data_IF_451549213296
#
_entry.id   IF_451549213296
#
_cell.length_a   1.000
_cell.length_b   1.000
_cell.length_c   1.000
_cell.angle_alpha   90.00
_cell.angle_beta   90.00
_cell.angle_gamma   90.00
#
_symmetry.space_group_name_H-M   'P 1'
#
loop_
_entity.id
_entity.type
_entity.pdbx_description
1 polymer ?
#
# COMPACT_ATOMS: atom_id res chain seq x y z
N UNK A 1 -36.57 30.69 11.33
CA UNK A 1 -36.96 29.49 11.06
C UNK A 1 -35.80 28.78 11.73
N UNK A 2 -36.04 27.47 11.91
CA UNK A 2 -35.34 26.74 12.56
C UNK A 2 -34.33 25.93 11.96
N UNK A 3 -32.91 25.84 11.93
CA UNK A 3 -32.43 25.90 11.46
C UNK A 3 -32.40 24.67 10.50
N UNK A 4 -32.00 24.31 9.43
CA UNK A 4 -32.19 22.99 8.66
C UNK A 4 -30.81 21.69 8.65
N UNK A 5 -31.53 20.46 8.55
CA UNK A 5 -30.50 19.60 8.59
C UNK A 5 -29.39 20.41 8.28
N UNK A 6 -28.99 20.68 6.93
CA UNK A 6 -27.83 21.15 5.90
C UNK A 6 -27.16 22.69 6.74
N UNK A 7 -27.69 22.99 7.35
CA UNK A 7 -27.31 24.13 8.39
C UNK A 7 -26.83 23.18 9.25
N UNK A 8 -27.46 22.94 10.25
CA UNK A 8 -26.83 22.48 11.08
C UNK A 8 -25.41 21.02 10.70
N UNK A 9 -25.50 20.85 9.77
CA UNK A 9 -24.50 19.45 8.86
C UNK A 9 -23.20 20.36 8.68
N UNK A 10 -23.72 21.72 7.95
CA UNK A 10 -22.94 22.22 7.41
C UNK A 10 -21.66 22.88 8.72
N UNK A 11 -22.41 23.51 9.47
CA UNK A 11 -22.00 24.65 11.00
C UNK A 11 -21.05 23.03 11.71
N UNK A 12 -21.66 22.04 11.48
CA UNK A 12 -20.29 20.79 12.85
C UNK A 12 -19.77 20.38 11.75
N UNK A 13 -19.66 20.44 10.29
CA UNK A 13 -18.31 20.36 9.54
C UNK A 13 -16.99 21.27 9.53
N UNK A 14 -17.70 22.42 9.78
CA UNK A 14 -16.98 23.50 9.99
C UNK A 14 -15.79 23.18 11.62
N UNK A 15 -16.91 22.86 12.69
CA UNK A 15 -16.11 22.61 13.67
C UNK A 15 -14.85 21.48 13.90
N UNK A 16 -15.38 20.49 13.09
CA UNK A 16 -14.70 19.22 12.41
C UNK A 16 -13.78 19.65 12.03
N UNK A 17 -13.78 20.07 10.82
CA UNK A 17 -12.45 20.85 10.34
C UNK A 17 -11.39 21.74 11.09
N UNK A 18 -12.26 22.51 11.85
CA UNK A 18 -11.26 23.75 12.82
C UNK A 18 -10.38 22.20 14.06
N UNK A 19 -10.89 21.13 14.11
CA UNK A 19 -10.41 20.49 15.05
C UNK A 19 -11.28 20.53 16.43
N UNK A 20 -12.18 21.37 16.27
CA UNK A 20 -13.31 21.61 17.85
C UNK A 20 -14.00 19.79 17.34
N UNK A 21 -13.90 18.80 17.77
CA UNK A 21 -14.66 17.25 17.64
C UNK A 21 -15.64 17.29 18.43
N UNK A 22 -15.63 18.29 19.71
CA UNK A 22 -16.42 17.82 20.59
C UNK A 22 -17.55 18.88 20.52
N UNK A 23 -17.45 19.90 20.13
CA UNK A 23 -18.46 21.00 19.49
C UNK A 23 -19.18 20.41 18.38
N UNK A 24 -18.31 19.59 17.51
CA UNK A 24 -19.04 19.27 16.46
C UNK A 24 -20.17 18.28 16.94
N UNK A 25 -19.62 17.40 17.77
CA UNK A 25 -20.29 16.01 17.98
C UNK A 25 -21.48 16.84 18.48
N UNK A 26 -21.63 17.88 19.78
CA UNK A 26 -22.76 18.41 19.91
C UNK A 26 -23.70 18.87 19.39
N UNK A 27 -23.73 19.67 17.99
CA UNK A 27 -24.32 20.19 16.94
C UNK A 27 -24.52 18.68 15.92
N UNK A 28 -24.26 17.76 15.70
CA UNK A 28 -24.47 16.62 15.04
C UNK A 28 -25.77 15.66 16.26
N UNK A 29 -25.40 15.86 17.14
CA UNK A 29 -26.61 14.89 18.52
C UNK A 29 -27.28 16.37 18.32
N UNK A 30 -27.62 17.50 18.25
CA UNK A 30 -29.00 18.08 17.99
C UNK A 30 -29.46 17.59 17.15
N UNK A 31 -28.76 17.79 15.90
CA UNK A 31 -29.13 17.66 14.46
C UNK A 31 -29.69 16.00 14.48
N UNK A 32 -29.03 14.73 14.93
CA UNK A 32 -29.84 13.59 15.14
C UNK A 32 -30.88 13.18 15.93
N UNK A 33 -31.28 14.47 16.97
CA UNK A 33 -32.86 14.20 18.01
C UNK A 33 -33.44 15.21 16.93
N UNK A 34 -33.67 16.29 16.30
CA UNK A 34 -34.38 17.05 14.94
C UNK A 34 -34.56 15.99 13.99
N UNK A 35 -33.22 15.36 12.80
CA UNK A 35 -33.29 14.58 11.94
C UNK A 35 -33.16 12.85 12.47
N UNK A 36 -33.86 12.51 13.20
CA UNK A 36 -33.33 10.78 13.59
C UNK A 36 -33.03 10.03 12.38
N UNK A 37 -33.71 10.16 11.08
CA UNK A 37 -33.65 9.53 9.83
C UNK A 37 -32.10 10.04 8.99
N UNK A 38 -31.74 10.81 9.54
CA UNK A 38 -30.69 11.60 8.87
C UNK A 38 -28.93 11.03 9.43
N UNK A 39 -28.05 11.17 8.91
CA UNK A 39 -26.71 10.43 8.78
C UNK A 39 -26.01 11.35 9.99
N UNK A 40 -26.58 11.85 10.79
CA UNK A 40 -26.26 13.16 11.85
C UNK A 40 -25.78 12.30 12.99
N UNK A 41 -26.26 10.98 13.23
CA UNK A 41 -25.85 9.95 13.99
C UNK A 41 -24.46 9.43 13.75
N UNK A 42 -24.16 8.73 13.08
CA UNK A 42 -22.93 8.23 12.50
C UNK A 42 -22.47 9.40 12.73
N UNK A 43 -22.28 11.22 12.06
CA UNK A 43 -20.87 11.89 12.80
C UNK A 43 -20.93 11.98 14.57
N UNK A 44 -22.04 12.31 14.55
CA UNK A 44 -21.99 11.82 16.55
C UNK A 44 -20.32 11.27 16.53
N UNK A 45 -20.78 9.89 16.21
CA UNK A 45 -19.79 8.64 16.42
C UNK A 45 -18.40 9.26 15.82
N UNK A 46 -18.27 9.24 14.76
CA UNK A 46 -16.70 9.81 14.05
C UNK A 46 -16.14 10.92 14.96
N UNK A 47 -16.86 12.36 15.32
CA UNK A 47 -16.82 13.23 16.16
C UNK A 47 -16.24 13.09 17.49
N UNK A 48 -16.72 12.17 18.28
CA UNK A 48 -16.61 11.49 19.21
C UNK A 48 -15.18 10.50 19.15
N UNK A 49 -14.90 9.45 17.56
CA UNK A 49 -13.99 8.97 18.32
C UNK A 49 -12.32 9.89 17.51
N UNK A 50 -12.96 11.20 16.71
CA UNK A 50 -11.44 11.97 16.17
C UNK A 50 -11.42 12.69 17.54
N UNK A 51 -12.27 13.01 18.71
CA UNK A 51 -11.52 13.65 20.04
C UNK A 51 -11.05 12.87 20.81
N UNK A 52 -11.00 11.40 20.64
CA UNK A 52 -10.26 10.69 21.54
C UNK A 52 -11.53 9.74 22.66
N UNK A 53 -12.88 10.39 22.50
CA UNK A 53 -13.69 9.40 23.61
C UNK A 53 -14.54 8.06 22.67
N UNK A 54 -13.60 7.22 22.83
CA UNK A 54 -13.95 6.38 22.09
C UNK A 54 -15.06 5.36 22.32
N UNK A 55 -15.39 5.09 23.91
CA UNK A 55 -16.14 4.32 24.14
C UNK A 55 -17.63 5.58 24.00
N UNK A 56 -17.71 6.60 24.54
CA UNK A 56 -18.56 7.40 23.56
C UNK A 56 -18.92 7.24 22.43
N UNK A 57 -17.99 7.06 21.62
CA UNK A 57 -18.01 7.02 19.87
C UNK A 57 -18.80 5.50 19.99
N UNK A 58 -18.65 4.76 20.39
CA UNK A 58 -18.96 3.06 20.40
C UNK A 58 -20.73 2.94 20.43
N UNK A 59 -20.86 4.05 21.59
CA UNK A 59 -22.29 3.94 22.42
C UNK A 59 -23.23 4.58 21.23
N UNK A 60 -22.39 5.82 20.36
CA UNK A 60 -23.54 6.66 19.64
C UNK A 60 -23.53 5.84 18.27
N UNK A 61 -22.10 4.51 17.94
CA UNK A 61 -22.13 4.44 16.66
C UNK A 61 -23.26 2.94 16.88
N UNK A 62 -23.29 2.35 18.04
CA UNK A 62 -23.80 0.72 18.05
C UNK A 62 -25.60 1.49 18.35
N UNK A 63 -25.85 2.95 18.84
CA UNK A 63 -27.13 3.49 18.68
C UNK A 63 -27.66 3.76 17.26
N UNK A 64 -26.37 4.15 16.77
CA UNK A 64 -26.91 4.62 15.21
C UNK A 64 -27.29 3.30 14.28
N UNK A 65 -26.29 2.11 14.30
CA UNK A 65 -26.62 1.10 13.98
C UNK A 65 -27.53 0.28 14.34
N UNK A 66 -28.14 -0.19 15.18
CA UNK A 66 -29.76 -0.44 15.67
C UNK A 66 -30.63 0.55 14.98
N UNK A 67 -30.93 1.69 14.73
CA UNK A 67 -31.79 2.27 14.02
C UNK A 67 -32.29 2.38 12.70
N UNK A 68 -30.33 1.96 12.12
CA UNK A 68 -29.96 2.43 10.57
C UNK A 68 -29.72 0.95 10.28
N UNK A 69 -29.86 0.05 10.36
CA UNK A 69 -29.76 -1.21 9.81
C UNK A 69 -29.09 -1.57 8.50
N UNK A 70 -29.77 -0.77 7.59
CA UNK A 70 -29.24 -0.80 6.33
C UNK A 70 -27.96 -0.02 6.06
N UNK A 71 -27.42 0.83 6.53
CA UNK A 71 -26.51 1.77 6.27
C UNK A 71 -24.93 1.13 6.79
N UNK A 72 -24.55 1.03 5.11
CA UNK A 72 -22.73 0.86 5.49
C UNK A 72 -22.12 0.95 6.14
N UNK A 73 -22.26 2.24 5.81
CA UNK A 73 -21.10 3.10 6.47
C UNK A 73 -21.44 3.31 7.67
N UNK A 74 -22.71 3.29 8.64
CA UNK A 74 -22.46 3.02 9.46
C UNK A 74 -21.85 1.98 10.20
N UNK A 75 -22.01 0.65 10.18
CA UNK A 75 -21.68 -0.21 10.04
C UNK A 75 -20.20 -0.58 10.08
N UNK A 76 -19.22 0.37 8.89
CA UNK A 76 -18.32 -0.08 8.65
C UNK A 76 -17.27 0.90 10.01
N UNK A 77 -17.85 2.50 10.06
CA UNK A 77 -17.38 2.68 10.88
C UNK A 77 -17.16 2.78 12.60
N UNK A 78 -18.48 1.74 12.80
CA UNK A 78 -18.36 1.14 14.14
C UNK A 78 -17.17 -0.08 14.19
N UNK A 79 -17.48 -1.02 12.65
CA UNK A 79 -16.19 -1.66 12.77
C UNK A 79 -14.75 -1.58 13.02
N UNK A 80 -14.38 -0.11 12.33
CA UNK A 80 -13.44 0.33 12.19
C UNK A 80 -12.97 0.89 13.92
N UNK A 81 -14.08 1.32 14.27
CA UNK A 81 -13.77 1.89 15.64
C UNK A 81 -13.67 0.97 16.42
N UNK A 82 -14.49 -0.40 16.37
CA UNK A 82 -13.93 -1.56 17.55
C UNK A 82 -12.40 -2.24 17.45
N UNK A 83 -12.28 -1.89 16.05
CA UNK A 83 -10.84 -2.75 15.73
C UNK A 83 -9.35 -1.44 16.41
N UNK A 84 -10.09 -0.21 16.53
CA UNK A 84 -8.87 0.96 16.94
C UNK A 84 -9.14 0.40 18.82
N UNK A 85 -9.94 0.16 19.23
CA UNK A 85 -10.06 -0.01 20.06
C UNK A 85 -9.95 -1.81 20.94
N UNK A 86 -8.54 -2.70 19.65
CA UNK A 86 -8.55 -4.04 19.60
C UNK A 86 -9.38 -5.15 20.48
N UNK A 87 -11.41 -4.54 20.23
CA UNK A 87 -12.23 -5.30 19.97
C UNK A 87 -12.71 -5.99 18.87
N UNK A 88 -11.86 -7.29 18.45
CA UNK A 88 -11.54 -7.74 17.22
C UNK A 88 -12.25 -8.42 16.94
N UNK A 89 -12.80 -9.54 17.94
CA UNK A 89 -14.15 -10.17 17.06
C UNK A 89 -15.46 -9.17 17.09
N UNK A 90 -15.96 -8.48 17.39
CA UNK A 90 -16.96 -7.34 17.88
C UNK A 90 -16.78 -6.74 16.18
N UNK A 91 -15.80 -6.46 16.29
CA UNK A 91 -15.31 -5.33 14.88
C UNK A 91 -15.30 -6.46 13.43
N UNK A 92 -15.23 -7.89 13.11
CA UNK A 92 -15.98 -8.97 12.44
C UNK A 92 -16.87 -8.85 12.23
N UNK A 93 -17.77 -9.04 13.08
CA UNK A 93 -19.08 -8.77 12.87
C UNK A 93 -19.96 -7.84 12.34
N UNK A 94 -19.36 -6.27 13.04
CA UNK A 94 -19.95 -4.97 12.41
C UNK A 94 -19.50 -4.87 11.11
N UNK A 95 -18.03 -5.44 10.46
CA UNK A 95 -17.28 -5.27 8.83
C UNK A 95 -18.29 -6.03 8.41
N UNK A 96 -18.57 -7.42 9.05
CA UNK A 96 -19.50 -8.44 8.03
C UNK A 96 -20.96 -8.41 7.94
N UNK A 97 -21.18 -7.23 8.57
CA UNK A 97 -23.05 -6.64 8.42
C UNK A 97 -22.72 -5.72 7.56
N UNK A 98 -21.72 -4.87 7.22
CA UNK A 98 -21.60 -4.09 6.78
C UNK A 98 -21.55 -4.48 5.35
N UNK A 99 -20.61 -5.53 4.55
CA UNK A 99 -20.48 -6.07 3.67
C UNK A 99 -21.70 -7.02 3.26
N UNK A 100 -22.21 -7.90 4.16
CA UNK A 100 -23.77 -8.13 3.86
C UNK A 100 -24.37 -6.96 2.99
N UNK A 101 -24.45 -5.95 3.29
CA UNK A 101 -25.21 -4.99 2.06
C UNK A 101 -24.76 -4.69 0.94
N UNK A 102 -23.52 -4.37 1.25
CA UNK A 102 -22.49 -4.00 -0.32
C UNK A 102 -21.30 -4.70 0.27
N UNK A 103 -20.92 -5.06 -1.34
CA UNK A 103 -18.99 -5.59 -1.28
C UNK A 103 -18.44 -4.33 -1.47
N UNK A 104 -17.12 -4.09 -0.64
CA UNK A 104 -16.39 -3.14 -0.37
C UNK A 104 -14.64 -3.91 -0.28
N UNK A 105 -13.41 -3.59 -1.36
CA UNK A 105 -12.64 -4.30 -0.92
C UNK A 105 -11.95 -3.30 0.35
N UNK A 106 -12.16 -2.30 0.60
CA UNK A 106 -11.68 -1.55 1.83
C UNK A 106 -11.58 -1.72 3.32
N UNK A 107 -13.08 -2.34 3.08
CA UNK A 107 -13.92 -2.82 4.08
C UNK A 107 -13.51 -3.98 4.58
N UNK A 108 -13.23 -5.07 3.50
CA UNK A 108 -12.80 -6.33 3.94
C UNK A 108 -11.14 -6.86 3.48
N UNK A 109 -10.43 -5.47 3.50
CA UNK A 109 -9.16 -5.64 4.35
C UNK A 109 -9.07 -5.02 5.26
N UNK A 110 -10.26 -4.21 6.12
CA UNK A 110 -10.95 -3.98 7.18
C UNK A 110 -11.07 -5.22 7.97
N UNK A 111 -11.89 -6.10 7.42
CA UNK A 111 -12.22 -7.28 8.20
C UNK A 111 -12.07 -8.61 8.26
N UNK A 112 -10.56 -8.49 6.68
CA UNK A 112 -9.29 -9.61 7.37
C UNK A 112 -8.23 -9.60 8.60
N UNK A 113 -8.13 -8.42 8.61
CA UNK A 113 -7.40 -7.84 9.83
C UNK A 113 -7.48 -7.74 11.02
N UNK A 114 -9.43 -6.81 11.35
CA UNK A 114 -10.24 -7.89 12.50
C UNK A 114 -10.05 -9.39 12.81
N UNK A 115 -10.71 -9.96 11.47
CA UNK A 115 -10.56 -11.36 11.97
C UNK A 115 -9.01 -11.97 12.12
N UNK A 116 -7.98 -11.86 11.48
CA UNK A 116 -6.35 -12.17 12.07
C UNK A 116 -6.34 -11.72 13.22
N UNK A 117 -6.34 -10.54 13.74
CA UNK A 117 -6.10 -10.06 15.10
C UNK A 117 -7.26 -10.85 16.40
N UNK A 118 -8.02 -11.57 16.07
CA UNK A 118 -9.02 -11.93 16.41
C UNK A 118 -8.71 -13.70 16.88
N UNK A 119 -7.89 -14.09 16.00
CA UNK A 119 -7.13 -15.22 16.03
C UNK A 119 -7.96 -16.09 14.99
N UNK A 120 -9.06 -15.26 14.17
CA UNK A 120 -9.67 -16.50 13.15
C UNK A 120 -9.04 -16.72 12.14
N UNK A 121 -7.98 -17.20 11.99
CA UNK A 121 -7.16 -17.48 10.60
C UNK A 121 -7.76 -18.28 9.55
N UNK A 122 -8.59 -19.33 9.73
CA UNK A 122 -9.08 -19.63 8.33
C UNK A 122 -9.90 -18.64 7.95
N UNK A 123 -10.75 -17.55 8.63
CA UNK A 123 -11.65 -17.00 7.77
C UNK A 123 -11.13 -15.60 7.37
N UNK A 124 -10.20 -15.39 8.33
CA UNK A 124 -9.35 -13.80 7.51
C UNK A 124 -8.66 -14.76 6.10
N UNK A 125 -8.07 -15.94 5.86
CA UNK A 125 -7.71 -15.81 4.54
C UNK A 125 -8.86 -16.46 3.45
N UNK A 126 -9.51 -16.91 4.27
CA UNK A 126 -11.15 -16.83 3.03
C UNK A 126 -11.68 -15.68 2.17
N UNK A 127 -11.52 -14.51 3.43
CA UNK A 127 -12.12 -13.23 2.95
C UNK A 127 -11.18 -12.02 2.03
N UNK A 128 -9.62 -12.44 2.65
CA UNK A 128 -8.98 -12.48 1.80
C UNK A 128 -8.72 -12.30 0.32
N UNK A 129 -8.57 -13.65 0.11
CA UNK A 129 -8.83 -14.50 -0.87
C UNK A 129 -10.21 -13.64 -1.84
N UNK A 130 -11.53 -13.68 -1.07
CA UNK A 130 -12.47 -13.21 -1.82
C UNK A 130 -11.94 -11.78 -2.41
N UNK A 131 -11.18 -10.75 -1.46
CA UNK A 131 -11.02 -9.65 -1.80
C UNK A 131 -9.92 -9.57 -3.08
N UNK A 132 -8.84 -10.37 -3.10
CA UNK A 132 -8.25 -10.53 -4.18
C UNK A 132 -8.87 -10.75 -5.49
N UNK A 133 -9.79 -11.23 -5.29
CA UNK A 133 -10.91 -11.90 -7.02
C UNK A 133 -11.70 -10.49 -7.07
N UNK A 134 -11.78 -9.84 -6.13
CA UNK A 134 -12.46 -9.32 -5.88
C UNK A 134 -12.37 -7.25 -6.86
N UNK A 135 -10.90 -7.34 -6.45
CA UNK A 135 -10.16 -6.18 -6.62
C UNK A 135 -9.59 -6.86 -8.19
N UNK A 136 -9.36 -7.71 -8.79
CA UNK A 136 -8.66 -8.37 -10.05
C UNK A 136 -9.74 -7.97 -11.15
N UNK A 137 -11.52 -8.54 -10.77
CA UNK A 137 -12.02 -7.92 -11.46
C UNK A 137 -12.16 -6.34 -11.53
N UNK A 138 -12.58 -5.69 -10.51
CA UNK A 138 -12.19 -4.15 -10.38
C UNK A 138 -11.02 -3.88 -11.52
N UNK A 139 -9.70 -4.21 -10.95
CA UNK A 139 -9.05 -4.04 -12.06
C UNK A 139 -9.00 -3.90 -13.85
N UNK A 140 -9.52 -5.15 -14.40
CA UNK A 140 -9.50 -5.33 -15.49
C UNK A 140 -10.74 -4.66 -15.94
N UNK A 141 -11.85 -4.60 -15.06
CA UNK A 141 -12.63 -3.36 -15.47
C UNK A 141 -12.12 -1.79 -15.47
N UNK A 142 -11.14 -1.58 -15.09
CA UNK A 142 -10.81 0.32 -14.81
C UNK A 142 -9.43 0.01 -15.95
N UNK A 143 -8.98 -0.78 -16.26
CA UNK A 143 -7.95 -1.47 -17.46
C UNK A 143 -8.75 -0.80 -18.36
N UNK A 144 -9.42 -1.64 -19.16
CA UNK A 144 -10.38 -1.83 -20.28
C UNK A 144 -11.46 -0.19 -20.36
N UNK A 145 -11.89 0.61 -19.37
CA UNK A 145 -12.40 1.11 -19.47
C UNK A 145 -11.19 2.87 -19.95
N UNK A 146 -9.95 2.49 -19.70
CA UNK A 146 -8.88 3.37 -19.70
C UNK A 146 -8.31 3.79 -21.20
N UNK A 147 -7.38 4.71 -21.43
CA UNK A 147 -7.05 5.11 -22.82
C UNK A 147 -5.90 4.06 -22.82
N UNK A 148 -5.92 3.54 -22.04
CA UNK A 148 -4.26 2.60 -22.53
C UNK A 148 -4.75 1.15 -22.38
N UNK A 149 -5.59 0.74 -22.77
CA UNK A 149 -6.58 -0.51 -22.90
C UNK A 149 -6.29 -1.17 -23.73
N UNK A 150 -5.34 -0.49 -25.01
CA UNK A 150 -4.60 -0.79 -26.09
C UNK A 150 -3.32 -1.35 -26.01
N UNK A 151 -2.72 -1.04 -25.18
CA UNK A 151 -1.07 -1.24 -24.53
C UNK A 151 -1.28 -2.60 -24.14
N UNK A 152 0.18 -3.46 -24.45
CA UNK A 152 0.53 -5.01 -24.50
C UNK A 152 2.12 -4.81 -23.98
N UNK A 153 2.43 -6.04 -23.76
CA UNK A 153 3.70 -6.06 -23.17
C UNK A 153 4.83 -6.25 -24.25
N UNK A 154 6.15 -5.59 -24.58
CA UNK A 154 6.67 -5.46 -24.86
C UNK A 154 7.43 -7.49 -25.40
N UNK A 155 7.98 -8.16 -26.72
CA UNK A 155 8.36 -9.35 -26.55
C UNK A 155 9.69 -9.35 -26.38
N UNK A 156 10.32 -7.80 -26.28
CA UNK A 156 11.86 -7.95 -26.03
C UNK A 156 12.48 -8.06 -24.38
N UNK A 157 13.27 -9.26 -24.35
CA UNK A 157 13.68 -9.55 -23.40
C UNK A 157 14.99 -9.26 -22.72
N UNK A 158 15.51 -8.67 -21.74
CA UNK A 158 16.92 -8.63 -21.89
C UNK A 158 17.62 -9.55 -20.85
N UNK A 159 16.80 -10.23 -19.91
CA UNK A 159 17.43 -11.29 -18.80
C UNK A 159 18.55 -10.51 -18.31
N UNK A 160 18.51 -10.95 -16.74
CA UNK A 160 19.69 -11.32 -15.66
C UNK A 160 20.66 -11.33 -16.29
N UNK A 161 22.02 -9.94 -15.69
CA UNK A 161 23.22 -9.83 -16.26
C UNK A 161 24.34 -10.03 -14.84
N UNK A 162 24.76 -11.19 -15.20
CA UNK A 162 25.49 -11.52 -13.82
C UNK A 162 26.87 -11.04 -13.95
N UNK A 163 27.62 -10.71 -15.24
CA UNK A 163 28.17 -9.72 -15.35
C UNK A 163 28.62 -8.16 -15.03
N UNK A 164 27.46 -7.87 -15.05
CA UNK A 164 27.00 -6.58 -15.23
C UNK A 164 26.42 -6.19 -13.81
N UNK A 165 26.63 -5.84 -12.64
CA UNK A 165 25.24 -5.70 -11.67
C UNK A 165 24.61 -4.41 -11.84
N UNK A 166 25.03 -3.01 -12.59
CA UNK A 166 24.65 -2.28 -12.84
C UNK A 166 22.64 -2.26 -13.63
N UNK A 167 23.16 -3.28 -14.59
CA UNK A 167 22.21 -3.86 -14.95
C UNK A 167 20.35 -4.82 -14.39
N UNK A 168 20.95 -4.87 -13.30
CA UNK A 168 19.69 -5.43 -12.41
C UNK A 168 19.76 -4.85 -11.07
N UNK A 169 18.56 -4.16 -10.88
CA UNK A 169 18.95 -3.00 -10.08
C UNK A 169 17.28 -3.24 -9.01
N UNK A 170 18.13 -2.62 -7.87
CA UNK A 170 16.75 -2.89 -6.69
C UNK A 170 16.69 -1.54 -6.54
N UNK A 171 15.21 -1.05 -6.94
CA UNK A 171 14.63 0.43 -6.94
C UNK A 171 14.23 0.56 -5.48
N UNK A 172 14.60 2.03 -4.82
CA UNK A 172 13.58 2.56 -4.00
C UNK A 172 13.41 3.82 -4.35
N UNK A 173 11.94 4.54 -3.72
CA UNK A 173 11.93 5.70 -3.22
C UNK A 173 11.93 6.25 -1.90
N UNK A 174 13.25 7.43 -2.02
CA UNK A 174 13.23 7.99 -1.30
C UNK A 174 13.31 9.64 -0.85
N UNK A 175 12.16 10.22 0.13
CA UNK A 175 12.22 11.37 0.39
C UNK A 175 12.32 11.61 2.02
N UNK A 176 12.21 12.94 2.23
CA UNK A 176 12.35 13.77 3.64
C UNK A 176 13.92 12.79 4.41
N UNK A 177 13.62 13.21 6.01
CA UNK A 177 14.65 13.34 6.89
C UNK A 177 14.22 11.71 7.70
N UNK A 178 13.44 11.68 7.54
CA UNK A 178 12.15 10.42 8.69
C UNK A 178 13.30 8.61 8.81
N UNK A 179 13.76 9.00 9.97
CA UNK A 179 14.78 7.94 10.51
C UNK A 179 14.34 6.49 9.56
N UNK A 180 13.54 6.15 10.11
CA UNK A 180 12.41 5.25 9.74
C UNK A 180 12.93 4.66 8.16
N UNK A 181 12.91 5.50 7.42
CA UNK A 181 13.06 5.86 5.87
C UNK A 181 14.91 5.97 5.40
N UNK A 182 15.27 7.08 6.12
CA UNK A 182 16.70 7.08 5.74
C UNK A 182 17.38 6.22 6.23
N UNK A 183 17.61 6.06 7.46
CA UNK A 183 18.23 4.88 8.08
C UNK A 183 17.89 3.43 7.59
N UNK A 184 16.86 3.66 7.49
CA UNK A 184 16.06 2.08 6.65
C UNK A 184 17.05 2.42 4.92
N UNK A 185 16.81 2.84 4.40
CA UNK A 185 17.25 2.97 3.03
C UNK A 185 19.51 2.57 3.23
N UNK A 186 19.73 3.66 4.13
CA UNK A 186 20.94 3.10 4.06
C UNK A 186 21.63 1.49 4.72
N UNK A 187 20.65 1.15 5.50
CA UNK A 187 20.65 -0.31 6.02
C UNK A 187 20.50 -1.70 4.70
N UNK A 188 19.47 -0.94 3.90
CA UNK A 188 19.46 -1.93 2.87
C UNK A 188 20.36 -1.80 1.96
N UNK A 189 21.44 -0.41 1.87
CA UNK A 189 22.31 -0.08 0.74
C UNK A 189 23.75 -1.16 1.19
N UNK A 190 23.71 -1.10 2.49
CA UNK A 190 24.52 -1.98 3.57
C UNK A 190 24.44 -3.32 3.00
N UNK A 191 23.29 -3.86 3.26
CA UNK A 191 22.85 -5.45 2.99
C UNK A 191 23.29 -6.21 1.55
N UNK A 192 22.72 -4.73 0.40
CA UNK A 192 22.96 -5.41 -0.75
C UNK A 192 23.88 -6.07 -1.11
N UNK A 193 25.29 -5.36 -1.00
CA UNK A 193 26.07 -6.24 -1.40
C UNK A 193 26.41 -7.83 -1.59
N UNK A 194 26.16 -7.74 0.02
CA UNK A 194 26.06 -9.23 0.76
C UNK A 194 25.40 -10.41 0.39
N UNK A 195 23.78 -9.67 0.24
CA UNK A 195 22.80 -10.73 0.19
C UNK A 195 22.59 -11.05 -1.65
N UNK A 196 22.80 -9.55 -2.18
CA UNK A 196 22.01 -9.72 -3.37
C UNK A 196 23.32 -9.24 -4.46
N UNK A 197 24.27 -10.62 -4.65
CA UNK A 197 25.73 -10.82 -5.54
C UNK A 197 24.76 -10.60 -6.71
N UNK A 198 25.61 -9.64 -8.00
CA UNK A 198 25.02 -9.05 -9.38
C UNK A 198 23.95 -7.83 -9.32
N UNK A 199 23.89 -7.28 -7.98
CA UNK A 199 22.57 -6.10 -8.31
C UNK A 199 22.86 -5.31 -7.45
N UNK A 200 22.76 -3.94 -7.66
CA UNK A 200 22.90 -2.70 -7.81
C UNK A 200 21.61 -1.66 -6.84
N UNK A 201 21.87 -1.97 -5.57
CA UNK A 201 20.69 -0.65 -4.97
C UNK A 201 20.49 0.44 -5.33
N UNK A 202 19.30 1.02 -6.23
CA UNK A 202 19.15 2.14 -6.79
C UNK A 202 18.26 3.00 -5.85
N UNK A 203 18.19 4.34 -5.33
CA UNK A 203 17.62 5.09 -4.87
C UNK A 203 17.54 6.73 -5.96
N UNK A 204 15.94 6.37 -5.94
CA UNK A 204 15.64 7.47 -6.68
C UNK A 204 14.74 8.62 -5.27
N UNK A 205 15.63 9.42 -5.27
CA UNK A 205 16.01 10.95 -4.08
C UNK A 205 15.72 11.97 -4.73
N UNK A 206 14.77 13.13 -3.64
CA UNK A 206 14.94 14.51 -4.17
C UNK A 206 15.87 15.01 -2.55
N UNK A 207 16.48 16.34 -2.66
CA UNK A 207 16.83 17.46 -2.10
C UNK A 207 16.77 17.30 -0.76
N UNK A 208 15.23 16.95 -0.39
CA UNK A 208 14.71 16.50 1.30
C UNK A 208 15.45 15.41 2.09
N UNK A 209 16.02 14.23 1.38
CA UNK A 209 16.95 13.72 2.05
C UNK A 209 18.21 14.26 2.64
N UNK A 210 18.79 14.51 3.29
CA UNK A 210 20.40 14.98 3.65
C UNK A 210 21.17 14.10 2.99
N UNK A 211 22.01 15.32 2.76
CA UNK A 211 23.29 15.17 2.10
C UNK A 211 24.15 14.16 2.15
N UNK A 212 24.58 14.56 4.08
CA UNK A 212 25.36 13.46 4.36
C UNK A 212 24.77 11.68 4.25
N UNK A 213 23.31 11.76 4.00
CA UNK A 213 22.60 9.93 4.28
C UNK A 213 23.15 9.80 2.37
N UNK A 214 22.69 10.77 1.95
CA UNK A 214 22.89 10.31 0.13
C UNK A 214 24.49 10.10 -0.24
N UNK A 215 25.38 10.52 0.39
CA UNK A 215 27.07 10.46 0.32
C UNK A 215 27.02 8.68 0.97
N UNK A 216 26.07 8.55 2.23
CA UNK A 216 26.35 7.08 2.77
C UNK A 216 25.87 6.00 1.98
N UNK A 217 24.91 6.10 0.77
CA UNK A 217 24.06 5.16 0.50
C UNK A 217 25.24 4.88 -0.79
N UNK A 218 25.73 6.00 -1.48
CA UNK A 218 26.51 6.29 -2.39
C UNK A 218 27.87 5.12 -1.93
N UNK A 219 28.86 6.01 -0.40
CA UNK A 219 29.52 5.22 -0.52
C UNK A 219 29.43 3.60 0.20
N UNK A 220 28.69 3.11 0.23
CA UNK A 220 28.02 1.58 0.61
C UNK A 220 27.45 0.86 -1.31
N UNK A 221 28.04 1.72 -2.00
CA UNK A 221 27.62 1.36 -3.78
C UNK A 221 26.56 1.23 -4.16
N UNK A 222 25.50 2.18 -3.81
CA UNK A 222 24.39 2.41 -3.97
C UNK A 222 24.24 3.58 -5.28
N UNK A 223 23.25 3.50 -6.20
CA UNK A 223 23.17 4.01 -7.12
C UNK A 223 22.16 5.56 -6.82
N UNK A 224 22.41 6.77 -6.32
CA UNK A 224 21.66 7.97 -6.30
C UNK A 224 21.12 8.43 -7.38
N UNK A 225 19.77 8.73 -7.74
CA UNK A 225 18.94 9.22 -8.90
C UNK A 225 18.59 10.52 -8.04
N UNK A 226 18.33 11.71 -8.23
CA UNK A 226 18.21 13.04 -8.01
C UNK A 226 16.86 13.11 -8.63
N UNK A 227 15.67 13.12 -8.37
CA UNK A 227 14.41 13.52 -8.96
C UNK A 227 14.03 15.06 -8.96
N UNK A 228 15.19 16.05 -9.73
CA UNK A 228 14.65 17.30 -9.28
C UNK A 228 13.68 17.98 -10.27
N UNK A 229 12.84 17.25 -11.34
CA UNK A 229 11.71 17.53 -11.88
C UNK A 229 10.56 18.04 -11.35
N UNK A 230 9.87 19.20 -11.09
CA UNK A 230 8.87 19.74 -10.29
C UNK A 230 7.60 18.63 -10.65
N UNK A 231 7.72 17.90 -11.83
CA UNK A 231 6.48 16.64 -12.48
C UNK A 231 6.45 15.59 -10.92
N UNK A 232 8.09 14.90 -11.07
CA UNK A 232 7.91 14.32 -10.20
C UNK A 232 7.47 13.87 -8.76
N UNK A 233 7.09 15.22 -8.06
CA UNK A 233 7.26 15.30 -6.87
C UNK A 233 6.02 14.66 -6.50
N UNK A 234 5.00 14.53 -7.47
CA UNK A 234 3.63 14.04 -7.30
C UNK A 234 3.50 12.52 -6.93
N UNK A 235 4.64 11.57 -7.72
CA UNK A 235 4.65 10.86 -8.15
C UNK A 235 5.87 9.93 -6.65
N UNK A 236 6.23 10.71 -5.81
CA UNK A 236 7.42 9.77 -4.87
C UNK A 236 7.12 8.41 -4.39
N UNK A 237 5.98 7.76 -3.93
CA UNK A 237 6.36 6.63 -3.96
C UNK A 237 6.76 5.41 -5.17
N UNK A 238 5.77 5.88 -6.15
CA UNK A 238 6.41 5.58 -7.56
C UNK A 238 7.75 5.62 -8.39
N UNK A 239 8.08 6.34 -8.35
CA UNK A 239 9.63 6.63 -8.98
C UNK A 239 10.90 5.65 -8.82
N UNK A 240 10.64 4.61 -8.01
CA UNK A 240 11.36 3.02 -7.96
C UNK A 240 10.59 2.66 -8.86
N UNK A 241 9.85 2.72 -9.67
CA UNK A 241 8.65 2.10 -10.80
C UNK A 241 9.78 2.47 -12.22
N UNK A 242 10.26 3.89 -12.45
CA UNK A 242 10.74 4.05 -13.47
C UNK A 242 11.65 3.25 -13.66
N UNK A 243 13.15 2.38 -13.28
CA UNK A 243 13.65 1.14 -13.35
C UNK A 243 13.35 0.60 -14.33
N UNK A 244 11.89 0.49 -14.39
CA UNK A 244 11.24 -0.34 -15.73
C UNK A 244 11.28 0.27 -16.95
N UNK A 245 11.53 1.92 -16.81
CA UNK A 245 11.78 2.27 -18.37
C UNK A 245 13.31 2.53 -18.39
N UNK A 246 14.50 2.43 -17.94
CA UNK A 246 15.69 2.91 -18.13
C UNK A 246 16.44 1.79 -19.12
N UNK A 247 16.28 2.26 -19.78
CA UNK A 247 17.06 1.36 -21.07
C UNK A 247 18.58 0.62 -21.01
N UNK A 248 18.76 0.96 -19.47
CA UNK A 248 20.45 0.79 -19.23
C UNK A 248 20.09 -0.54 -18.46
N UNK A 249 18.78 -0.54 -17.57
CA UNK A 249 18.56 -1.55 -16.49
C UNK A 249 18.21 -3.13 -17.65
N UNK A 250 18.48 -3.60 -17.44
CA UNK A 250 17.67 -5.40 -18.06
C UNK A 250 16.29 -5.82 -16.77
N UNK A 251 16.77 -5.86 -15.63
CA UNK A 251 15.64 -5.95 -14.50
C UNK A 251 15.80 -5.58 -13.37
N UNK A 252 14.96 -5.58 -12.77
CA UNK A 252 14.57 -4.40 -11.54
C UNK A 252 13.51 -5.07 -10.43
N UNK A 253 13.71 -5.05 -9.02
CA UNK A 253 12.80 -4.86 -7.75
C UNK A 253 12.30 -4.14 -7.55
N UNK A 254 11.48 -3.55 -7.15
CA UNK A 254 10.90 -2.27 -6.44
C UNK A 254 10.77 -3.00 -4.83
N UNK A 255 11.42 -1.78 -4.05
CA UNK A 255 11.47 -2.45 -2.69
C UNK A 255 11.21 -0.98 -1.65
N UNK A 256 10.37 -1.62 -0.71
CA UNK A 256 10.26 0.24 0.14
C UNK A 256 11.49 0.00 1.16
N UNK A 257 12.00 1.41 1.72
CA UNK A 257 13.02 1.56 2.01
C UNK A 257 13.00 1.14 3.60
N UNK A 258 12.00 1.16 4.21
CA UNK A 258 11.51 0.64 5.36
C UNK A 258 11.49 -0.91 5.53
N UNK A 259 11.59 -1.66 4.59
CA UNK A 259 11.79 -2.95 4.96
C UNK A 259 12.81 -3.76 4.22
N UNK A 260 13.38 -4.98 5.31
CA UNK A 260 14.89 -5.30 5.07
C UNK A 260 15.09 -6.64 3.88
N UNK A 261 15.95 -5.79 2.93
CA UNK A 261 16.17 -7.51 2.33
C UNK A 261 16.82 -8.23 2.91
N UNK A 262 16.53 -10.12 2.84
CA UNK A 262 16.45 -10.61 3.39
C UNK A 262 16.64 -12.01 2.51
N UNK A 263 17.26 -13.19 3.01
CA UNK A 263 17.27 -14.40 2.30
C UNK A 263 16.23 -15.27 1.77
N UNK A 264 15.11 -14.98 2.19
CA UNK A 264 13.94 -15.66 1.70
C UNK A 264 13.04 -15.11 0.30
N UNK A 265 13.49 -13.47 0.48
CA UNK A 265 13.14 -13.14 -0.66
C UNK A 265 14.28 -13.42 -1.84
N UNK A 266 15.54 -13.34 -1.27
CA UNK A 266 16.72 -13.51 -2.76
C UNK A 266 16.16 -15.08 -3.16
N UNK A 267 15.76 -15.66 -2.24
CA UNK A 267 15.45 -17.22 -2.85
C UNK A 267 14.68 -17.53 -3.43
N UNK A 268 13.53 -16.55 -3.46
CA UNK A 268 12.25 -16.49 -4.18
C UNK A 268 12.66 -15.38 -5.82
N UNK A 269 13.45 -14.66 -5.58
CA UNK A 269 14.10 -13.77 -6.72
C UNK A 269 14.87 -14.73 -7.70
N UNK A 270 15.50 -15.67 -7.33
CA UNK A 270 16.07 -16.63 -7.99
C UNK A 270 15.25 -17.63 -8.67
N UNK A 271 14.88 -18.01 -8.09
CA UNK A 271 13.77 -18.75 -8.19
C UNK A 271 12.50 -18.26 -9.68
N UNK A 272 12.43 -16.81 -9.75
CA UNK A 272 12.09 -15.98 -10.81
C UNK A 272 12.56 -16.10 -11.74
N UNK A 273 13.94 -15.44 -11.72
CA UNK A 273 14.70 -15.59 -12.61
C UNK A 273 14.85 -17.02 -13.50
N UNK A 274 15.03 -18.05 -12.83
CA UNK A 274 14.96 -19.18 -13.29
C UNK A 274 13.56 -19.63 -14.27
N UNK A 275 12.83 -19.30 -13.74
CA UNK A 275 10.90 -19.42 -14.12
C UNK A 275 11.48 -19.00 -15.63
N UNK A 276 12.30 -17.98 -16.11
CA UNK A 276 11.77 -17.23 -17.36
C UNK A 276 11.05 -15.99 -17.56
N UNK A 277 9.73 -16.17 -16.23
CA UNK A 277 8.67 -15.10 -16.87
C UNK A 277 9.17 -14.06 -16.28
N UNK A 278 8.54 -12.83 -17.40
CA UNK A 278 8.95 -11.24 -17.52
C UNK A 278 8.78 -10.66 -15.91
N UNK A 279 7.80 -11.31 -14.88
CA UNK A 279 7.84 -10.55 -13.83
C UNK A 279 7.37 -11.48 -12.47
N UNK A 280 7.97 -10.47 -11.35
CA UNK A 280 7.59 -11.22 -10.19
C UNK A 280 7.00 -10.58 -8.74
N UNK A 281 6.49 -11.09 -8.10
CA UNK A 281 5.62 -10.82 -6.94
C UNK A 281 4.96 -11.42 -6.00
N UNK A 282 5.11 -11.08 -4.94
CA UNK A 282 5.30 -11.81 -3.49
C UNK A 282 4.66 -11.04 -2.00
N UNK A 283 3.72 -12.29 -1.47
CA UNK A 283 2.51 -11.79 -0.20
C UNK A 283 3.57 -13.23 0.12
N UNK A 284 3.61 -12.59 1.44
CA UNK A 284 4.50 -13.17 2.78
C UNK A 284 3.39 -13.25 4.04
N UNK A 285 2.32 -12.41 3.75
CA UNK A 285 1.72 -12.33 5.58
C UNK A 285 -0.04 -11.85 4.56
N UNK A 286 -0.55 -12.06 5.63
CA UNK A 286 -2.08 -12.20 5.75
C UNK A 286 -2.73 -10.67 5.58
N UNK A 287 -1.85 -9.49 5.57
CA UNK A 287 -2.13 -8.17 5.48
C UNK A 287 -1.82 -8.09 3.74
N UNK A 288 -1.29 -8.95 3.01
CA UNK A 288 -0.57 -8.50 1.74
C UNK A 288 -1.97 -9.05 0.48
N UNK A 289 -2.94 -8.17 1.18
CA UNK A 289 -4.08 -8.55 0.70
C UNK A 289 -4.52 -7.57 -0.94
N UNK A 290 -3.13 -7.02 -1.66
CA UNK A 290 -3.25 -6.65 -2.75
C UNK A 290 -2.54 -7.31 -3.86
N UNK A 291 -3.22 -6.71 -5.18
CA UNK A 291 -2.80 -7.88 -6.29
C UNK A 291 -1.22 -7.33 -6.54
N UNK A 292 -1.08 -6.61 -6.74
CA UNK A 292 0.75 -6.04 -6.13
C UNK A 292 1.00 -5.21 -5.21
N UNK A 293 2.28 -6.06 -4.53
CA UNK A 293 2.37 -5.08 -3.59
C UNK A 293 3.55 -3.83 -3.89
N UNK A 294 3.51 -2.49 -3.61
CA UNK A 294 4.49 -1.70 -4.48
C UNK A 294 6.24 -2.19 -4.11
N UNK A 295 6.24 -2.39 -2.57
CA UNK A 295 7.62 -3.05 -2.25
C UNK A 295 7.66 -4.61 -2.57
N UNK A 296 6.88 -4.94 -3.34
CA UNK A 296 7.19 -6.47 -3.09
C UNK A 296 7.18 -7.12 -4.78
N UNK A 297 7.21 -6.23 -5.70
CA UNK A 297 7.46 -6.45 -6.93
C UNK A 297 8.55 -6.51 -8.13
N UNK A 298 8.58 -7.07 -8.98
CA UNK A 298 10.04 -7.06 -10.30
C UNK A 298 9.36 -7.29 -11.46
N UNK A 299 10.46 -7.18 -12.38
CA UNK A 299 10.20 -7.10 -13.66
C UNK A 299 11.70 -6.91 -14.75
N UNK A 300 11.15 -7.82 -15.92
CA UNK A 300 12.41 -7.45 -17.20
C UNK A 300 11.91 -5.74 -17.34
N UNK A 301 12.96 -4.73 -17.68
CA UNK A 301 12.61 -3.61 -18.06
C UNK A 301 12.63 -3.24 -19.82
N UNK A 302 11.72 -2.13 -19.79
CA UNK A 302 11.36 -2.56 -21.32
C UNK A 302 10.41 -3.09 -21.68
N UNK A 303 9.77 -4.30 -20.58
CA UNK A 303 8.72 -5.32 -20.57
C UNK A 303 7.53 -4.63 -21.12
N UNK A 304 6.99 -3.78 -19.92
CA UNK A 304 6.00 -2.89 -19.88
C UNK A 304 6.39 -2.02 -20.64
N UNK A 305 4.93 -0.98 -21.28
CA UNK A 305 4.97 0.04 -21.71
C UNK A 305 5.35 1.60 -20.90
N UNK A 306 6.13 2.13 -21.28
CA UNK A 306 6.80 3.95 -20.69
C UNK A 306 5.88 3.74 -19.12
N UNK A 307 6.25 3.64 -18.18
CA UNK A 307 5.53 4.08 -17.21
C UNK A 307 5.37 5.45 -16.40
N UNK A 308 6.77 6.24 -17.11
CA UNK A 308 6.94 7.93 -16.76
C UNK A 308 5.90 8.44 -17.43
N UNK A 309 5.61 7.91 -18.94
CA UNK A 309 4.61 8.58 -19.61
C UNK A 309 2.79 8.25 -19.79
N UNK A 310 2.80 7.29 -18.75
CA UNK A 310 1.42 6.35 -18.15
C UNK A 310 0.94 7.40 -16.97
N UNK A 311 1.98 7.52 -16.03
CA UNK A 311 2.17 8.11 -14.78
C UNK A 311 1.93 9.82 -15.15
N UNK A 312 2.32 10.32 -16.18
CA UNK A 312 2.48 11.83 -16.55
C UNK A 312 0.69 11.85 -16.94
N UNK A 313 0.31 11.26 -17.87
CA UNK A 313 -0.47 10.86 -18.63
C UNK A 313 -2.33 11.05 -17.87
N UNK A 314 -1.99 9.99 -16.77
CA UNK A 314 -2.58 9.92 -15.83
C UNK A 314 -3.05 11.39 -14.77
N UNK A 315 -2.18 11.69 -14.74
CA UNK A 315 -2.58 12.85 -14.09
C UNK A 315 -3.11 14.31 -15.04
N UNK A 316 -2.35 14.55 -16.23
CA UNK A 316 -3.14 15.06 -17.06
C UNK A 316 -4.64 15.08 -17.09
N UNK A 317 -4.93 13.94 -17.59
CA UNK A 317 -6.08 13.46 -17.64
C UNK A 317 -7.44 13.32 -16.55
N UNK A 318 -7.28 13.31 -15.61
CA UNK A 318 -7.75 13.21 -14.28
C UNK A 318 -8.21 11.99 -14.26
N UNK A 319 -7.78 10.75 -15.09
CA UNK A 319 -8.16 9.17 -15.44
C UNK A 319 -7.93 8.79 -14.26
N UNK A 320 -6.43 8.92 -13.32
CA UNK A 320 -6.24 8.29 -12.18
C UNK A 320 -6.43 9.11 -10.98
N UNK A 321 -7.06 8.98 -10.19
CA UNK A 321 -6.88 9.39 -8.20
C UNK A 321 -6.15 9.20 -7.77
N UNK A 322 -4.99 8.46 -8.29
CA UNK A 322 -4.04 8.18 -7.07
C UNK A 322 -2.99 8.85 -6.18
N UNK A 323 -3.09 9.92 -6.64
CA UNK A 323 -1.88 10.91 -6.31
C UNK A 323 -2.04 12.11 -4.86
N UNK A 324 -2.95 11.86 -4.46
CA UNK A 324 -3.76 12.25 -3.27
C UNK A 324 -4.07 11.30 -2.27
N UNK A 325 -3.51 10.30 -2.31
CA UNK A 325 -3.69 8.58 -1.77
C UNK A 325 -2.63 8.19 -1.16
N UNK A 326 -2.73 7.77 -0.05
CA UNK A 326 -1.47 7.20 0.60
C UNK A 326 -1.25 5.47 -0.20
N UNK A 327 -2.11 4.87 -0.50
CA UNK A 327 -2.09 3.98 -1.44
C UNK A 327 -2.01 3.86 -2.63
N UNK A 328 -1.98 4.85 -3.28
CA UNK A 328 -1.52 5.44 -4.78
C UNK A 328 -0.88 4.67 -5.76
N UNK A 329 0.56 4.24 -5.12
CA UNK A 329 1.19 3.20 -6.12
C UNK A 329 0.80 1.74 -5.96
N UNK A 330 -0.57 1.18 -4.71
CA UNK A 330 -1.14 0.05 -5.06
C UNK A 330 -1.84 0.00 -5.77
N UNK A 331 -2.54 1.19 -6.05
CA UNK A 331 -4.34 1.30 -7.10
C UNK A 331 -3.53 1.33 -8.39
N UNK A 332 -2.24 2.24 -8.70
CA UNK A 332 -1.94 2.11 -10.23
C UNK A 332 -1.55 1.14 -10.73
N UNK A 333 -0.79 0.17 -9.51
CA UNK A 333 -0.31 -1.22 -9.76
C UNK A 333 -1.29 -2.07 -9.81
N UNK A 334 -2.62 -1.91 -9.01
CA UNK A 334 -3.31 -3.13 -9.70
C UNK A 334 -4.35 -2.75 -10.71
N UNK A 335 -4.72 -1.46 -11.14
CA UNK A 335 -5.62 -1.31 -12.07
C UNK A 335 -4.55 -0.74 -13.24
N UNK A 336 -3.51 -0.76 -13.63
CA UNK A 336 -2.72 -0.54 -14.53
C UNK A 336 -1.72 -1.25 -15.28
N UNK A 337 -1.47 -1.81 -13.75
CA UNK A 337 -0.40 -2.89 -14.23
C UNK A 337 -0.36 -4.36 -14.01
N UNK A 338 -1.32 -4.56 -13.16
CA UNK A 338 -2.11 -6.08 -12.97
C UNK A 338 -2.70 -6.88 -14.08
N UNK A 339 -3.43 -6.02 -14.98
CA UNK A 339 -4.18 -6.37 -16.33
C UNK A 339 -3.29 -7.05 -17.17
N UNK A 340 -2.23 -6.26 -17.70
CA UNK A 340 -0.79 -6.68 -18.60
C UNK A 340 0.01 -7.87 -18.06
N UNK A 341 0.14 -7.82 -16.75
CA UNK A 341 0.88 -8.72 -16.20
C UNK A 341 0.63 -9.96 -15.56
N UNK A 342 -0.87 -10.46 -14.95
CA UNK A 342 -1.32 -11.47 -14.22
C UNK A 342 -1.31 -13.15 -14.50
N UNK A 343 -1.07 -12.85 -16.09
CA UNK A 343 -0.56 -14.00 -16.91
C UNK A 343 0.96 -14.26 -17.16
N UNK A 344 1.94 -13.38 -17.16
CA UNK A 344 3.07 -13.31 -17.40
C UNK A 344 3.67 -13.35 -16.04
N UNK A 345 3.40 -13.04 -15.09
CA UNK A 345 4.16 -12.86 -13.70
C UNK A 345 4.16 -14.38 -13.09
N UNK A 346 5.42 -14.33 -12.05
CA UNK A 346 5.29 -15.87 -11.12
C UNK A 346 5.01 -14.96 -9.47
N UNK A 347 4.52 -15.78 -9.03
CA UNK A 347 3.93 -15.14 -7.80
C UNK A 347 4.11 -16.20 -6.91
N UNK A 348 4.70 -15.46 -5.67
CA UNK A 348 5.02 -16.22 -4.27
C UNK A 348 4.36 -15.75 -3.54
N UNK A 349 3.55 -16.79 -2.84
CA UNK A 349 1.87 -16.40 -1.76
C UNK A 349 2.45 -17.01 -0.73
N UNK A 350 2.34 -16.79 1.04
CA UNK A 350 2.74 -18.25 1.40
C UNK A 350 1.02 -18.22 2.44
N UNK A 351 -0.05 -17.36 1.93
CA UNK A 351 -1.10 -17.01 2.39
C UNK A 351 -2.27 -17.42 1.48
N UNK A 352 -3.06 -16.73 0.54
CA UNK A 352 -3.97 -16.82 -0.64
C UNK A 352 -3.51 -17.72 -1.57
N UNK A 353 -2.36 -17.72 -1.95
CA UNK A 353 -2.01 -18.44 -3.31
C UNK A 353 -3.30 -17.92 -4.76
N UNK A 354 -3.48 -17.14 -4.96
CA UNK A 354 -4.18 -16.34 -6.02
C UNK A 354 -3.36 -15.49 -6.88
N UNK A 355 -3.52 -15.81 -8.33
CA UNK A 355 -4.75 -16.42 -8.91
C UNK A 355 -4.31 -18.21 -9.09
N UNK A 356 -2.76 -18.22 -9.49
CA UNK A 356 -2.25 -19.63 -9.16
C UNK A 356 -1.20 -19.26 -8.60
N UNK A 357 -0.65 -18.44 -7.65
CA UNK A 357 0.56 -18.28 -6.72
C UNK A 357 0.90 -19.98 -5.94
N UNK A 358 2.46 -20.16 -6.28
CA UNK A 358 3.21 -20.97 -5.31
C UNK A 358 3.81 -20.45 -3.76
N UNK A 359 4.32 -21.68 -3.41
CA UNK A 359 4.39 -21.20 -1.98
C UNK A 359 6.09 -21.03 -2.04
N UNK A 360 6.73 -19.97 -1.50
CA UNK A 360 8.03 -19.26 -1.28
C UNK A 360 8.66 -20.47 -1.24
N UNK A 361 10.08 -21.10 -1.54
CA UNK A 361 10.80 -21.69 -1.94
C UNK A 361 11.32 -21.84 -0.05
N UNK A 362 11.35 -23.33 0.12
CA UNK A 362 11.18 -24.14 1.59
C UNK A 362 12.80 -24.22 1.77
N UNK A 363 13.68 -23.58 0.99
CA UNK A 363 15.24 -23.48 1.43
C UNK A 363 15.90 -22.31 2.81
N UNK A 364 14.55 -21.37 2.81
CA UNK A 364 14.56 -21.18 3.79
C UNK A 364 13.32 -19.95 4.61
N UNK A 365 13.12 -20.20 5.83
CA UNK A 365 11.86 -19.34 6.71
C UNK A 365 12.60 -18.01 7.26
N UNK A 366 11.71 -17.18 7.56
CA UNK A 366 12.40 -16.14 8.51
C UNK A 366 11.60 -16.62 9.49
N UNK A 367 12.55 -16.06 10.70
CA UNK A 367 12.22 -16.06 12.02
C UNK A 367 10.70 -15.35 12.70
N UNK A 368 10.03 -15.95 13.56
CA UNK A 368 8.89 -15.21 14.37
C UNK A 368 7.75 -14.66 13.50
N UNK A 369 7.85 -13.67 13.51
CA UNK A 369 6.42 -13.03 12.99
C UNK A 369 7.07 -12.03 11.76
N UNK A 370 8.57 -12.25 11.61
CA UNK A 370 8.70 -11.48 10.81
C UNK A 370 8.86 -12.24 8.78
N UNK A 371 8.58 -10.90 8.26
CA UNK A 371 7.57 -11.73 6.72
C UNK A 371 8.64 -10.60 5.86
N UNK A 372 8.10 -11.39 4.37
CA UNK A 372 9.02 -10.37 3.58
C UNK A 372 8.62 -9.42 3.31
N UNK A 373 8.92 -7.99 3.02
CA UNK A 373 8.19 -6.56 2.96
C UNK A 373 7.58 -6.11 4.77
N UNK A 374 8.32 -6.80 5.29
CA UNK A 374 7.74 -6.10 7.12
C UNK A 374 8.41 -5.06 7.35
N UNK A 375 7.77 -3.66 7.43
CA UNK A 375 8.50 -2.32 8.04
C UNK A 375 9.02 -2.83 9.06
N UNK A 376 10.18 -1.78 9.62
CA UNK A 376 10.49 -1.24 10.81
C UNK A 376 10.91 -0.17 10.53
N UNK A 377 9.42 0.03 11.38
CA UNK A 377 9.24 1.67 12.15
C UNK A 377 9.77 2.16 13.47
N UNK A 378 10.76 1.81 13.84
CA UNK A 378 11.73 2.48 14.77
C UNK A 378 13.14 2.28 14.03
N UNK A 379 14.19 3.14 14.10
CA UNK A 379 15.40 3.45 13.68
C UNK A 379 16.12 3.92 13.93
N UNK A 380 17.37 4.38 14.71
CA UNK A 380 18.09 5.46 15.14
C UNK A 380 18.47 6.46 14.02
N UNK A 381 18.56 7.42 13.67
CA UNK A 381 19.08 8.21 13.31
C UNK A 381 20.36 8.11 12.80
N UNK A 382 20.97 8.46 11.13
CA UNK A 382 21.30 7.76 10.23
C UNK A 382 23.24 8.22 10.42
N UNK A 383 23.21 9.02 11.62
CA UNK A 383 24.34 9.75 11.67
C UNK A 383 25.21 8.84 12.65
N UNK A 384 24.78 7.92 13.11
CA UNK A 384 24.90 6.68 13.91
C UNK A 384 26.18 5.71 13.60
N UNK A 385 25.16 6.32 11.78
CA UNK A 385 26.50 4.94 10.91
C UNK A 385 27.85 5.93 10.40
N UNK A 386 28.79 4.88 10.27
CA UNK A 386 30.08 5.13 9.66
C UNK A 386 30.00 5.52 8.54
N UNK A 387 30.15 6.79 8.07
CA UNK A 387 30.43 7.39 6.70
C UNK A 387 31.85 5.79 6.10
N UNK A 388 31.49 5.42 5.21
CA UNK A 388 32.54 4.59 4.61
C UNK A 388 34.03 5.36 4.79
N UNK A 389 34.79 4.70 4.94
CA UNK A 389 36.38 5.07 4.86
C UNK A 389 36.87 5.20 3.58
#
# INVERSE_FOLDING_TARGET
MPPSFQDLASAASARRAAGDFLAAAKIYRDAARRFPSSSAGLFVGICLRDAGDTEAALTALKAYTAHHPQDFDGWTTLGISLKALDRNADAATALQKALDLRNDPAARNTLVTALWRANRMAEAKAEGLVNLALKDDLALQTFMASPFRANRLSPDRKGFDPENRRRNVIAFSLWGDRPEYVTGAIVNAQIAPHLYMGWTPRFYCDTSVPADAREILQAYGAEVILMEQPAHRDIRPMWRFLASDDPEVNVFLCRDADSRLNAKELIAVQDWLRSGKPFHIMRDHIYHMELILAGMWGGQAGVLPPLGDWLAAAKREKVLTYFDNRFGDQAFLADMIWPLIRNAALIHDSVYGYPSARAFPDAYDLPGLVHVGGSVKAMPHWSTYPRAN
#
